data_IF_568886336605
#
_entry.id   IF_568886336605
#
_cell.length_a   1.000
_cell.length_b   1.000
_cell.length_c   1.000
_cell.angle_alpha   90.00
_cell.angle_beta   90.00
_cell.angle_gamma   90.00
#
_symmetry.space_group_name_H-M   'P 1'
#
loop_
_entity.id
_entity.type
_entity.pdbx_description
1 polymer ?
#
# COMPACT_ATOMS: atom_id res chain seq x y z
N UNK A 1 12.28 -0.11 10.92
CA UNK A 1 13.39 1.17 11.01
C UNK A 1 13.62 1.33 9.36
N UNK A 2 13.63 2.45 9.16
CA UNK A 2 13.51 3.39 7.75
C UNK A 2 14.88 3.91 8.03
N UNK A 3 15.76 4.63 9.19
CA UNK A 3 16.34 5.09 9.01
C UNK A 3 16.19 6.83 9.37
N UNK A 4 15.42 6.91 9.66
CA UNK A 4 14.34 7.97 10.43
C UNK A 4 13.90 8.12 11.73
N UNK A 5 14.41 9.18 12.42
CA UNK A 5 14.17 9.58 13.71
C UNK A 5 12.25 9.56 14.19
N UNK A 6 12.01 8.99 15.66
CA UNK A 6 10.73 9.49 15.55
C UNK A 6 9.80 8.26 14.95
N UNK A 7 10.61 6.95 14.46
CA UNK A 7 9.43 5.84 14.12
C UNK A 7 8.84 5.12 15.74
N UNK A 8 7.23 5.14 15.11
CA UNK A 8 6.80 4.57 16.43
C UNK A 8 6.54 3.13 15.84
N UNK A 9 6.32 2.21 16.90
CA UNK A 9 6.11 0.64 16.70
C UNK A 9 4.63 0.11 16.25
N UNK A 10 3.67 1.23 16.71
CA UNK A 10 2.19 1.01 16.14
C UNK A 10 1.51 -0.14 17.36
N UNK A 11 0.34 -0.32 17.31
CA UNK A 11 -0.12 -1.28 18.33
C UNK A 11 -0.41 -2.47 18.07
N UNK A 12 0.47 -3.16 18.54
CA UNK A 12 -0.26 -4.94 17.54
C UNK A 12 -0.37 -5.70 19.55
N UNK A 13 -1.42 -6.50 19.85
CA UNK A 13 -1.77 -7.77 20.47
C UNK A 13 -0.73 -8.61 20.42
N UNK A 14 -0.41 -9.28 21.61
CA UNK A 14 0.31 -10.50 21.36
C UNK A 14 -1.22 -11.30 20.93
N UNK A 15 -0.58 -12.40 19.71
CA UNK A 15 -1.58 -13.46 19.52
C UNK A 15 -2.15 -14.38 20.64
N UNK A 16 -1.09 -14.54 21.94
CA UNK A 16 -1.99 -15.54 23.17
C UNK A 16 -2.85 -14.53 23.93
N UNK A 17 -2.95 -13.61 23.75
CA UNK A 17 -3.56 -12.82 24.41
C UNK A 17 -4.70 -12.18 23.84
N UNK A 18 -5.13 -12.53 22.74
CA UNK A 18 -6.36 -12.00 21.59
C UNK A 18 -7.36 -13.07 22.24
N UNK A 19 -8.54 -13.05 22.08
CA UNK A 19 -9.89 -13.20 22.10
C UNK A 19 -10.52 -13.61 20.86
N UNK A 20 -11.53 -14.46 20.50
CA UNK A 20 -12.15 -14.78 19.14
C UNK A 20 -12.70 -13.37 18.79
N UNK A 21 -13.86 -12.70 19.51
CA UNK A 21 -13.93 -11.43 19.05
C UNK A 21 -12.93 -10.34 18.06
N UNK A 22 -11.77 -10.70 18.79
CA UNK A 22 -10.70 -9.47 18.78
C UNK A 22 -10.15 -10.12 16.95
N UNK A 23 -9.85 -11.63 16.91
CA UNK A 23 -9.51 -11.75 15.58
C UNK A 23 -10.73 -11.60 14.62
N UNK A 24 -12.02 -11.48 14.77
CA UNK A 24 -12.70 -11.42 13.87
C UNK A 24 -12.92 -9.76 13.64
N UNK A 25 -12.64 -8.74 14.32
CA UNK A 25 -12.99 -7.46 14.33
C UNK A 25 -10.97 -7.22 13.73
N UNK A 26 -9.98 -7.67 13.92
CA UNK A 26 -8.58 -7.61 13.25
C UNK A 26 -9.03 -7.53 11.56
N UNK A 27 -9.57 -8.95 11.40
CA UNK A 27 -9.60 -9.13 9.72
C UNK A 27 -10.82 -7.98 9.02
N UNK A 28 -11.67 -7.31 9.41
CA UNK A 28 -11.94 -6.22 8.69
C UNK A 28 -11.18 -5.01 9.62
N UNK A 29 -9.88 -4.77 9.88
CA UNK A 29 -8.74 -3.94 9.82
C UNK A 29 -9.16 -3.10 11.43
N UNK A 30 -10.15 -3.86 12.52
CA UNK A 30 -10.11 -2.95 13.67
C UNK A 30 -9.25 -3.69 14.63
N UNK A 31 -9.09 -2.49 15.71
CA UNK A 31 -8.43 -2.94 16.81
C UNK A 31 -7.04 -3.53 16.70
N UNK A 32 -6.40 -2.66 15.56
CA UNK A 32 -5.23 -2.73 15.43
C UNK A 32 -4.34 -1.32 14.81
N UNK A 33 -3.29 -0.79 15.30
CA UNK A 33 -3.18 0.44 15.28
C UNK A 33 -1.44 0.30 14.74
N UNK A 34 -1.20 0.84 12.59
CA UNK A 34 -0.20 0.54 12.25
C UNK A 34 0.37 1.63 11.78
N UNK A 35 1.65 2.43 11.75
CA UNK A 35 1.88 3.26 11.03
C UNK A 35 1.98 3.10 9.37
N UNK A 36 1.41 4.16 8.46
CA UNK A 36 1.73 4.16 7.08
C UNK A 36 2.63 3.25 6.37
N UNK A 37 3.62 3.83 7.18
CA UNK A 37 5.12 2.76 6.88
C UNK A 37 5.13 1.39 6.83
N UNK A 38 4.56 0.91 7.82
CA UNK A 38 4.23 -0.41 8.17
C UNK A 38 3.38 -1.14 7.46
N UNK A 39 2.09 -0.52 7.07
CA UNK A 39 0.87 -0.64 6.75
C UNK A 39 1.36 -0.98 5.21
N UNK A 40 2.34 0.13 4.19
CA UNK A 40 2.86 0.05 3.14
C UNK A 40 4.00 -0.94 2.87
N UNK A 41 4.78 -1.27 4.06
CA UNK A 41 5.23 -2.58 3.76
C UNK A 41 4.89 -3.83 4.00
N UNK A 42 4.00 -3.77 4.82
CA UNK A 42 2.91 -5.35 4.46
C UNK A 42 1.94 -5.74 3.32
N UNK A 43 1.82 -4.10 2.37
CA UNK A 43 1.20 -4.44 1.51
C UNK A 43 2.24 -5.03 0.00
N UNK A 44 3.41 -4.21 0.40
CA UNK A 44 4.72 -4.14 -0.21
C UNK A 44 5.30 -5.89 -0.89
N UNK A 45 4.54 -6.97 0.62
CA UNK A 45 5.16 -8.11 1.04
C UNK A 45 4.41 -8.86 0.03
N UNK A 46 2.91 -8.26 -0.01
CA UNK A 46 2.26 -9.17 -0.92
C UNK A 46 2.85 -8.79 -2.31
N UNK A 47 3.21 -7.58 -2.95
CA UNK A 47 3.13 -7.44 -4.11
C UNK A 47 4.84 -8.28 -4.30
N UNK A 48 5.66 -8.24 -3.90
CA UNK A 48 7.09 -8.74 -4.43
C UNK A 48 7.22 -10.39 -4.19
N UNK A 49 5.89 -11.05 -3.90
CA UNK A 49 6.07 -12.44 -3.59
C UNK A 49 6.35 -13.11 -2.47
N UNK A 50 6.40 -12.31 -1.04
CA UNK A 50 5.98 -12.88 0.07
C UNK A 50 7.23 -12.11 1.41
N UNK A 51 8.47 -11.75 0.46
CA UNK A 51 9.10 -11.10 1.04
C UNK A 51 8.77 -9.82 1.94
N UNK A 52 9.55 -9.34 3.76
CA UNK A 52 9.33 -8.47 4.39
C UNK A 52 10.65 -8.09 4.11
N UNK A 53 10.57 -6.65 3.40
CA UNK A 53 11.61 -6.12 3.42
C UNK A 53 11.76 -4.77 4.02
N UNK A 54 13.54 -4.78 4.94
CA UNK A 54 13.95 -3.79 5.45
C UNK A 54 13.26 -2.24 4.51
N UNK A 55 13.35 -1.58 4.92
CA UNK A 55 12.92 -0.42 4.05
C UNK A 55 14.01 0.53 4.58
N UNK A 56 14.76 1.10 3.48
CA UNK A 56 15.76 2.52 3.13
C UNK A 56 15.53 3.42 2.59
N UNK A 57 15.74 4.49 2.77
CA UNK A 57 15.91 6.19 1.81
C UNK A 57 17.11 6.25 1.46
N UNK A 58 18.57 6.02 2.22
CA UNK A 58 20.05 6.20 1.70
C UNK A 58 20.32 5.52 0.78
N UNK A 59 20.21 5.79 -0.24
CA UNK A 59 21.29 4.83 -1.55
C UNK A 59 22.03 4.73 -1.46
N UNK A 60 23.39 5.83 -1.34
CA UNK A 60 24.34 5.78 -1.18
C UNK A 60 24.82 6.90 -0.52
N UNK A 61 25.72 6.47 0.76
CA UNK A 61 27.15 7.63 0.70
C UNK A 61 28.23 7.50 0.53
N UNK A 62 28.77 8.39 0.15
CA UNK A 62 30.35 8.16 -0.19
C UNK A 62 31.03 9.46 0.13
N UNK A 63 32.14 9.13 0.39
CA UNK A 63 33.39 9.94 1.14
C UNK A 63 34.11 11.47 0.34
N UNK A 64 34.51 12.29 0.22
CA UNK A 64 35.48 13.55 -0.39
C UNK A 64 36.27 12.24 -1.47
N UNK A 65 36.71 11.14 -1.12
CA UNK A 65 37.89 11.26 -2.26
C UNK A 65 36.75 9.95 -3.27
N UNK A 66 35.78 9.57 -2.98
CA UNK A 66 35.17 9.30 -3.77
C UNK A 66 34.84 7.57 -3.29
N UNK A 67 35.23 7.09 -2.15
CA UNK A 67 35.05 5.91 -1.50
C UNK A 67 33.65 5.71 -0.99
N UNK A 68 33.20 4.58 -1.20
CA UNK A 68 31.92 4.22 -0.85
C UNK A 68 31.57 3.45 0.52
N UNK A 69 31.06 4.56 1.29
CA UNK A 69 31.18 4.24 2.93
C UNK A 69 30.12 3.29 3.09
N UNK A 70 28.49 3.23 2.48
CA UNK A 70 27.33 2.95 2.62
C UNK A 70 26.51 2.86 1.87
N UNK A 71 26.07 1.61 1.23
CA UNK A 71 25.03 2.18 -0.10
C UNK A 71 24.13 0.95 0.30
N UNK A 72 22.82 1.62 0.02
CA UNK A 72 21.50 0.60 0.45
C UNK A 72 21.15 -0.60 -0.75
N UNK A 73 20.44 -1.56 0.27
CA UNK A 73 20.57 -2.29 -0.63
C UNK A 73 19.41 -3.30 -0.20
N UNK A 74 18.56 -4.05 -1.39
CA UNK A 74 17.97 -5.03 -0.86
C UNK A 74 18.20 -6.07 0.18
N UNK A 75 17.25 -5.68 1.26
CA UNK A 75 17.53 -6.45 2.24
C UNK A 75 16.42 -7.71 2.97
N UNK A 76 16.33 -8.60 3.00
CA UNK A 76 15.07 -9.08 3.21
C UNK A 76 15.20 -9.63 4.89
N UNK A 77 14.18 -9.93 5.48
CA UNK A 77 13.83 -9.60 7.13
C UNK A 77 13.79 -10.88 7.13
N UNK A 78 12.19 -11.81 6.90
CA UNK A 78 11.56 -12.72 6.57
C UNK A 78 10.61 -12.93 5.09
N UNK A 79 10.87 -13.88 5.12
CA UNK A 79 9.41 -14.62 4.14
C UNK A 79 8.21 -14.59 5.11
N UNK A 80 7.15 -14.10 4.57
CA UNK A 80 5.63 -13.65 5.71
C UNK A 80 4.73 -14.50 4.92
N UNK A 81 4.81 -14.74 3.72
CA UNK A 81 3.59 -15.99 2.96
C UNK A 81 4.77 -16.67 1.55
N UNK A 82 3.60 -17.31 1.30
CA UNK A 82 4.30 -18.07 0.41
C UNK A 82 4.31 -17.34 -0.86
N UNK A 83 4.95 -17.69 -2.46
CA UNK A 83 4.71 -17.31 -3.72
C UNK A 83 3.12 -16.72 -4.09
N UNK A 84 2.89 -18.44 -4.09
CA UNK A 84 1.09 -18.88 -4.64
C UNK A 84 0.13 -17.58 -3.50
N UNK A 85 0.59 -17.80 -1.64
CA UNK A 85 -0.69 -17.30 -1.59
C UNK A 85 -0.63 -15.57 -1.93
N UNK A 86 0.91 -14.68 -2.01
CA UNK A 86 0.76 -13.46 -2.64
C UNK A 86 0.32 -13.58 -4.04
N UNK A 87 0.60 -14.18 -4.76
CA UNK A 87 -0.35 -14.08 -5.98
C UNK A 87 -1.50 -14.37 -5.96
N UNK A 88 -2.34 -15.21 -5.18
CA UNK A 88 -3.59 -15.11 -5.39
C UNK A 88 -3.97 -13.49 -4.41
N UNK A 89 -3.45 -12.84 -3.59
CA UNK A 89 -3.65 -11.84 -2.96
C UNK A 89 -3.30 -10.74 -3.99
N UNK A 90 -2.44 -10.91 -4.73
CA UNK A 90 -2.40 -9.82 -6.05
C UNK A 90 -3.30 -9.64 -6.94
N UNK A 91 -4.13 -10.94 -7.33
CA UNK A 91 -5.16 -11.13 -8.09
C UNK A 91 -6.58 -10.67 -7.58
N UNK A 92 -6.53 -10.88 -5.78
CA UNK A 92 -7.87 -9.80 -5.22
C UNK A 92 -7.61 -8.93 -5.35
N UNK A 93 -6.80 -8.21 -4.98
CA UNK A 93 -6.48 -6.83 -5.24
C UNK A 93 -6.71 -5.80 -6.00
N UNK A 94 -6.48 -6.80 -7.43
CA UNK A 94 -7.23 -6.28 -8.50
C UNK A 94 -8.05 -6.50 -8.84
N UNK A 95 -9.05 -7.23 -8.52
CA UNK A 95 -10.28 -7.06 -8.67
C UNK A 95 -10.97 -6.01 -7.88
N UNK A 96 -10.56 -5.87 -6.55
CA UNK A 96 -11.07 -4.26 -5.60
C UNK A 96 -11.13 -3.41 -6.86
N UNK A 97 -10.07 -3.16 -7.68
CA UNK A 97 -9.75 -2.23 -8.55
C UNK A 97 -10.53 -1.77 -9.80
N UNK A 98 -10.50 -3.26 -10.72
CA UNK A 98 -11.48 -3.86 -11.97
C UNK A 98 -12.75 -3.80 -11.44
N UNK A 99 -13.02 -4.46 -10.57
CA UNK A 99 -14.68 -4.72 -10.36
C UNK A 99 -15.35 -4.00 -8.80
N UNK A 100 -14.17 -4.09 -8.07
CA UNK A 100 -14.82 -3.26 -6.67
C UNK A 100 -15.16 -2.39 -6.52
N UNK A 101 -14.76 -1.81 -4.92
CA UNK A 101 -15.08 -0.46 -4.35
C UNK A 101 -14.08 0.14 -4.55
N UNK A 102 -12.41 -0.16 -5.71
CA UNK A 102 -11.75 0.48 -5.40
C UNK A 102 -11.35 1.09 -6.96
N UNK A 103 -12.60 1.14 -7.61
CA UNK A 103 -12.83 1.80 -8.59
C UNK A 103 -12.20 3.18 -9.15
N UNK A 104 -12.22 3.75 -8.86
CA UNK A 104 -11.88 5.26 -8.58
C UNK A 104 -10.29 5.48 -8.36
N UNK A 105 -9.34 4.08 -8.28
CA UNK A 105 -7.92 4.23 -8.68
C UNK A 105 -7.82 3.75 -9.89
N UNK A 106 -8.63 3.25 -10.48
CA UNK A 106 -8.67 2.86 -11.99
C UNK A 106 -7.43 3.95 -13.10
N UNK A 107 -6.62 3.34 -13.32
CA UNK A 107 -5.46 4.06 -14.81
C UNK A 107 -5.52 3.58 -15.61
N UNK A 108 -6.24 4.02 -16.92
CA UNK A 108 -6.48 3.31 -18.54
C UNK A 108 -5.11 3.13 -19.05
N UNK A 109 -5.13 1.37 -19.17
CA UNK A 109 -4.18 0.87 -19.70
C UNK A 109 -3.13 0.35 -18.78
N UNK A 110 -3.29 0.75 -17.30
CA UNK A 110 -2.77 0.00 -16.27
C UNK A 110 -3.55 -0.86 -15.79
N UNK A 111 -3.11 -2.14 -15.12
CA UNK A 111 -3.26 -3.08 -14.03
C UNK A 111 -2.79 -2.80 -12.68
N UNK A 112 -3.91 -2.52 -11.93
CA UNK A 112 -3.77 -1.59 -10.88
C UNK A 112 -4.31 -2.50 -9.87
N UNK A 113 -3.74 -3.40 -8.96
CA UNK A 113 -4.10 -3.66 -7.53
C UNK A 113 -3.98 -2.63 -6.16
N UNK A 114 -5.27 -3.00 -5.42
CA UNK A 114 -5.47 -2.05 -4.27
C UNK A 114 -6.37 -2.81 -3.34
N UNK A 115 -6.69 -1.71 -1.97
CA UNK A 115 -7.66 -2.15 -1.11
C UNK A 115 -7.69 -0.27 -0.35
N UNK A 116 -8.96 -0.27 -0.46
CA UNK A 116 -9.58 1.10 0.58
C UNK A 116 -9.62 0.32 2.08
N UNK A 117 -9.19 2.03 2.88
CA UNK A 117 -9.78 1.49 4.15
C UNK A 117 -10.32 3.21 4.55
N UNK A 118 -11.22 2.82 5.53
CA UNK A 118 -11.70 3.91 6.01
C UNK A 118 -11.96 3.06 7.57
N UNK A 119 -11.64 3.66 8.57
CA UNK A 119 -11.39 3.35 10.13
C UNK A 119 -11.43 4.28 10.96
N UNK A 120 -12.68 4.37 11.64
CA UNK A 120 -12.72 5.55 12.89
C UNK A 120 -11.18 5.54 13.69
N UNK A 121 -11.46 6.90 13.96
CA UNK A 121 -10.37 7.33 15.15
C UNK A 121 -10.37 6.94 16.42
N UNK A 122 -9.36 6.62 16.98
CA UNK A 122 -9.59 6.12 18.96
C UNK A 122 -9.64 7.70 19.11
N UNK A 123 -10.75 7.51 20.24
CA UNK A 123 -10.51 8.82 21.04
C UNK A 123 -9.71 8.79 22.42
N UNK A 124 -8.91 9.63 22.98
CA UNK A 124 -8.24 10.35 24.02
C UNK A 124 -8.20 9.31 24.94
N UNK A 125 -9.62 9.32 25.43
CA UNK A 125 -10.70 8.62 26.38
C UNK A 125 -10.84 7.03 26.45
N UNK A 126 -10.23 6.47 25.18
CA UNK A 126 -10.72 5.41 24.66
C UNK A 126 -12.25 4.91 24.23
N UNK A 127 -12.41 3.96 22.85
CA UNK A 127 -13.55 3.94 22.27
C UNK A 127 -13.46 4.60 20.71
N UNK A 128 -14.30 4.75 20.40
CA UNK A 128 -14.16 5.47 18.62
C UNK A 128 -14.03 7.47 18.82
N UNK A 129 -13.86 7.84 18.11
CA UNK A 129 -14.33 9.16 17.91
C UNK A 129 -15.46 9.60 16.84
N UNK A 130 -16.42 10.08 17.03
CA UNK A 130 -17.26 10.03 16.45
C UNK A 130 -17.13 11.26 15.35
N UNK A 131 -17.55 10.24 13.87
CA UNK A 131 -17.17 11.56 13.14
C UNK A 131 -15.72 11.76 12.75
N UNK A 132 -14.65 11.08 13.22
CA UNK A 132 -13.61 11.16 12.82
C UNK A 132 -13.07 9.86 12.42
N UNK A 133 -12.42 10.06 11.04
CA UNK A 133 -12.20 9.19 10.34
C UNK A 133 -10.58 8.99 9.30
N UNK A 134 -10.55 7.64 9.41
CA UNK A 134 -8.72 7.96 8.54
C UNK A 134 -9.12 7.39 7.41
N UNK A 135 -9.22 7.87 5.93
CA UNK A 135 -9.24 7.62 4.94
C UNK A 135 -8.44 7.39 4.10
N UNK A 136 -8.22 5.70 3.79
CA UNK A 136 -6.81 5.43 2.96
C UNK A 136 -7.13 4.74 1.88
N UNK A 137 -6.10 4.67 0.51
CA UNK A 137 -5.88 3.75 -0.24
C UNK A 137 -4.42 3.50 -0.05
N UNK A 138 -4.32 2.04 -0.39
CA UNK A 138 -2.87 1.36 -0.70
C UNK A 138 -2.76 0.71 -1.98
N UNK A 139 -1.72 0.61 -2.63
CA UNK A 139 -1.76 0.01 -4.21
C UNK A 139 -0.78 -0.24 -4.37
N UNK A 140 -0.44 -1.17 -5.79
CA UNK A 140 0.42 -1.06 -5.94
C UNK A 140 0.50 -0.92 -7.89
N UNK A 141 1.39 -1.05 -8.56
CA UNK A 141 1.50 -1.21 -10.27
C UNK A 141 2.60 -1.69 -11.25
N UNK A 142 2.42 -2.05 -11.87
CA UNK A 142 1.81 -3.28 -12.22
C UNK A 142 1.35 -4.66 -11.48
N UNK A 143 -0.25 -4.99 -11.51
CA UNK A 143 -0.61 -5.56 -10.60
C UNK A 143 -0.28 -7.00 -10.63
N UNK A 144 0.53 -7.19 -11.86
CA UNK A 144 1.24 -8.76 -12.43
C UNK A 144 2.66 -8.56 -11.89
N UNK A 145 3.36 -7.43 -12.08
CA UNK A 145 4.62 -7.42 -12.23
C UNK A 145 5.01 -5.84 -11.41
N UNK A 146 4.70 -5.92 -9.96
CA UNK A 146 4.88 -5.10 -9.24
C UNK A 146 5.99 -3.79 -9.05
N UNK A 147 5.91 -2.55 -9.20
CA UNK A 147 7.65 -2.04 -9.51
C UNK A 147 6.89 -0.69 -8.33
N UNK A 148 6.27 -0.17 -8.15
CA UNK A 148 5.59 0.96 -7.34
C UNK A 148 4.32 0.25 -6.45
N UNK A 149 4.49 1.16 -5.10
CA UNK A 149 3.37 0.20 -4.10
C UNK A 149 3.25 2.08 -3.72
N UNK A 150 2.50 2.52 -3.37
CA UNK A 150 1.74 4.01 -2.52
C UNK A 150 0.87 3.62 -1.65
N UNK A 151 0.91 4.43 -0.42
CA UNK A 151 -0.51 4.32 0.52
C UNK A 151 -0.58 6.33 -0.03
N UNK A 152 -1.80 6.23 0.28
CA UNK A 152 -2.55 7.66 0.38
C UNK A 152 -3.26 7.46 1.44
N UNK A 153 -3.30 8.22 2.59
CA UNK A 153 -3.77 8.94 3.51
C UNK A 153 -4.33 9.68 4.13
N UNK A 154 -5.70 9.41 4.71
CA UNK A 154 -6.03 11.16 4.91
C UNK A 154 -6.70 11.30 5.95
N UNK A 155 -6.19 12.47 7.06
CA UNK A 155 -7.03 11.84 8.58
C UNK A 155 -7.72 13.30 8.85
N UNK A 156 -9.02 13.06 9.26
CA UNK A 156 -10.34 13.48 9.35
C UNK A 156 -10.61 13.79 8.22
N UNK A 157 -11.05 13.89 6.80
CA UNK A 157 -11.27 15.04 5.89
C UNK A 157 -12.41 15.17 6.10
N UNK A 158 -12.91 16.22 5.81
CA UNK A 158 -14.08 17.11 5.80
C UNK A 158 -15.36 16.85 4.77
N UNK A 159 -16.39 16.38 4.88
CA UNK A 159 -17.31 16.39 4.00
C UNK A 159 -17.63 14.37 3.73
N UNK A 160 -16.71 14.16 2.40
CA UNK A 160 -16.35 13.02 2.45
C UNK A 160 -15.74 12.03 3.03
N UNK A 161 -15.37 10.75 3.48
CA UNK A 161 -14.72 10.05 4.71
C UNK A 161 -14.47 9.22 3.97
N UNK A 162 -15.26 8.15 2.56
CA UNK A 162 -14.71 6.93 2.41
C UNK A 162 -13.64 6.70 1.58
N UNK A 163 -12.63 6.62 2.03
CA UNK A 163 -11.26 5.73 1.13
C UNK A 163 -11.14 5.62 -0.09
N UNK A 164 -12.22 5.31 -0.95
CA UNK A 164 -12.90 5.35 -2.38
C UNK A 164 -13.30 6.61 -2.95
N UNK A 165 -13.71 7.54 -2.21
CA UNK A 165 -14.13 8.44 -2.31
C UNK A 165 -13.20 9.65 -2.30
N UNK A 166 -11.91 9.83 -1.46
CA UNK A 166 -10.86 10.86 -0.91
C UNK A 166 -9.66 10.07 -1.34
N UNK A 167 -9.71 9.16 -0.77
CA UNK A 167 -7.72 8.50 -1.15
C UNK A 167 -7.17 8.44 -1.99
N UNK A 168 -8.42 6.87 -2.88
CA UNK A 168 -8.17 6.58 -4.03
C UNK A 168 -8.45 7.23 -5.47
N UNK A 169 -9.05 8.52 -5.28
CA UNK A 169 -8.71 9.39 -6.60
C UNK A 169 -7.48 9.91 -6.52
N UNK A 170 -6.90 10.34 -5.37
CA UNK A 170 -5.31 10.81 -5.33
C UNK A 170 -4.12 9.78 -5.58
N UNK A 171 -4.42 8.73 -5.32
CA UNK A 171 -3.73 7.67 -5.77
C UNK A 171 -3.68 7.59 -7.09
N UNK A 172 -4.94 7.42 -7.75
CA UNK A 172 -4.98 7.50 -9.22
C UNK A 172 -3.83 8.77 -10.08
N UNK A 173 -4.65 9.84 -9.60
CA UNK A 173 -3.60 11.05 -9.92
C UNK A 173 -2.46 11.07 -9.64
N UNK A 174 -1.99 10.69 -8.66
CA UNK A 174 -0.36 10.98 -8.56
C UNK A 174 0.44 9.69 -8.87
N UNK A 175 0.29 8.83 -8.56
CA UNK A 175 -0.08 7.50 -9.58
C UNK A 175 0.69 7.46 -10.99
N UNK A 176 -0.38 8.09 -11.76
CA UNK A 176 -0.32 8.70 -12.92
C UNK A 176 0.54 9.45 -13.81
N UNK A 177 1.07 10.43 -12.79
CA UNK A 177 2.38 11.39 -12.85
C UNK A 177 3.73 10.55 -12.48
N UNK A 178 3.47 9.35 -12.06
CA UNK A 178 4.86 8.54 -11.64
C UNK A 178 4.97 7.75 -12.76
N UNK A 179 4.18 7.31 -13.33
CA UNK A 179 4.12 6.21 -14.07
C UNK A 179 4.43 7.15 -15.53
N UNK A 180 4.24 8.29 -15.88
CA UNK A 180 4.23 9.16 -17.00
C UNK A 180 6.11 9.77 -16.56
N UNK A 181 6.18 10.34 -15.57
CA UNK A 181 7.44 10.53 -15.20
C UNK A 181 8.70 9.02 -15.02
N UNK A 182 8.32 8.32 -14.90
CA UNK A 182 9.31 6.99 -14.88
C UNK A 182 9.05 6.78 -16.70
N UNK A 183 8.39 6.86 -17.37
CA UNK A 183 8.06 5.62 -19.07
C UNK A 183 7.63 4.85 -18.72
N UNK A 184 6.73 4.22 -17.86
CA UNK A 184 6.41 3.07 -17.66
C UNK A 184 5.25 3.18 -18.74
N UNK A 185 4.74 2.30 -19.77
CA UNK A 185 4.32 2.03 -20.64
C UNK A 185 2.39 1.35 -20.45
N UNK A 186 1.67 1.83 -20.34
CA UNK A 186 0.44 1.18 -20.38
C UNK A 186 0.92 -0.47 -20.93
N UNK A 187 0.17 -1.23 -20.25
CA UNK A 187 -0.09 -2.49 -21.32
C UNK A 187 -0.75 -2.20 -22.88
N UNK A 188 -0.39 -2.87 -23.76
CA UNK A 188 -0.96 -2.41 -25.28
C UNK A 188 -1.94 -3.21 -24.86
N UNK A 189 -2.88 -2.26 -25.13
CA UNK A 189 -4.65 -2.85 -25.48
C UNK A 189 -4.53 -4.04 -26.31
N UNK A 190 -5.01 -5.10 -26.08
CA UNK A 190 -5.28 -6.65 -27.01
C UNK A 190 -6.18 -6.11 -28.32
N UNK A 191 -5.56 -5.69 -29.66
CA UNK A 191 -6.36 -5.97 -30.23
C UNK A 191 -7.45 -4.83 -30.66
N UNK A 192 -7.03 -3.23 -31.37
CA UNK A 192 -7.86 -3.54 -32.46
C UNK A 192 -6.80 -3.31 -33.75
N UNK A 193 -6.83 -4.10 -35.18
CA UNK A 193 -6.12 -4.21 -35.77
C UNK A 193 -6.28 -2.79 -36.56
N UNK A 194 -5.79 -1.68 -36.80
CA UNK A 194 -5.40 -0.71 -37.34
C UNK A 194 -5.88 -0.92 -38.98
N UNK A 195 -7.24 -0.83 -39.16
CA UNK A 195 -7.48 -0.72 -40.32
C UNK A 195 -6.89 0.58 -41.18
N UNK A 196 -5.96 -0.26 -42.15
CA UNK A 196 -4.94 0.99 -43.20
C UNK A 196 -6.09 1.31 -44.21
N UNK A 197 -6.23 2.73 -43.84
CA UNK A 197 -6.58 3.68 -45.45
C UNK A 197 -5.69 4.26 -46.26
#
# INVERSE_FOLDING_TARGET
GIELPGEEGGILYNPKDMYEPDVATMAIGQGVAVTPLQELRAICAIANGGELLQPYIIKKIVAADGTVIKEGKKTVVRNVITEQVARQMREMMEKVVSEGGGKTAAIKGYRIAGKTGTAEKLAAGGGYAAGQYIASFVGFVPADKPRYAMLVMLDTPQGAFYGSQVSAPIFRDTLQQILFAKGIQPAASEGLPLSRR
#
